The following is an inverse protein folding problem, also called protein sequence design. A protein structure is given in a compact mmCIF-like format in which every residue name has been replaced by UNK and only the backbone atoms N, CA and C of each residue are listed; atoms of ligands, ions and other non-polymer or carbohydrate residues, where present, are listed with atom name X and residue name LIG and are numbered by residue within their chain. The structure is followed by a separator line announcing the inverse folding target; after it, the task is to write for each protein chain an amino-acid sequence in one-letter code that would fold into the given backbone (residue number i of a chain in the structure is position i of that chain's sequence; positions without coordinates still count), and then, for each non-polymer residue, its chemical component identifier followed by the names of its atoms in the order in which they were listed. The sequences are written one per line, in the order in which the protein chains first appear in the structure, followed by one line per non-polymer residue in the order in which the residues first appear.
data_IF_509516741010
#
_entry.id   IF_509516741010
#
_cell.length_a   1.000
_cell.length_b   1.000
_cell.length_c   1.000
_cell.angle_alpha   90.00
_cell.angle_beta   90.00
_cell.angle_gamma   90.00
#
_symmetry.space_group_name_H-M   'P 1'
#
loop_
_entity.id
_entity.type
_entity.pdbx_description
1 polymer ?
#
# COMPACT_ATOMS: atom_id res chain seq x y z
N UNK A 1 33.41 24.33 -44.58
CA UNK A 1 32.75 23.90 -45.91
C UNK A 1 32.25 22.60 -44.57
N UNK A 2 31.22 22.28 -43.90
CA UNK A 2 30.73 21.36 -42.93
C UNK A 2 29.71 20.49 -44.53
N UNK A 3 29.33 18.82 -44.18
CA UNK A 3 29.18 18.63 -42.63
C UNK A 3 29.49 17.18 -42.89
N UNK A 4 29.74 15.85 -41.51
CA UNK A 4 29.04 15.11 -41.05
C UNK A 4 29.34 14.71 -39.86
N UNK A 5 28.30 15.06 -38.72
CA UNK A 5 27.31 14.21 -38.13
C UNK A 5 27.94 12.66 -37.43
N UNK A 6 27.84 12.79 -36.05
CA UNK A 6 27.16 12.02 -35.36
C UNK A 6 27.47 12.06 -33.75
N UNK A 7 26.69 12.96 -33.01
CA UNK A 7 26.21 12.50 -31.75
C UNK A 7 27.10 11.74 -30.63
N UNK A 8 26.96 12.16 -29.78
CA UNK A 8 27.29 11.90 -28.33
C UNK A 8 27.63 9.97 -28.01
N UNK A 9 29.20 9.88 -28.12
CA UNK A 9 29.74 8.72 -27.09
C UNK A 9 29.44 9.33 -25.44
N UNK A 10 27.91 8.69 -25.37
CA UNK A 10 28.42 8.88 -23.91
C UNK A 10 27.90 8.04 -23.26
N UNK A 11 28.72 7.79 -22.41
CA UNK A 11 28.31 6.96 -21.30
C UNK A 11 28.00 5.38 -20.96
N UNK A 12 29.06 4.81 -21.58
CA UNK A 12 29.27 2.94 -21.27
C UNK A 12 30.09 3.06 -19.92
N UNK A 13 30.38 3.82 -18.96
CA UNK A 13 31.12 3.66 -18.09
C UNK A 13 30.12 4.12 -16.57
N UNK A 14 28.79 3.85 -16.53
CA UNK A 14 27.98 3.13 -15.26
C UNK A 14 27.91 1.77 -15.07
N UNK A 15 28.71 1.14 -15.24
CA UNK A 15 29.45 0.07 -14.42
C UNK A 15 30.33 0.38 -13.11
N UNK A 16 29.36 0.68 -12.11
CA UNK A 16 29.64 0.63 -10.45
C UNK A 16 28.77 1.12 -9.72
N UNK A 17 27.98 0.49 -9.23
CA UNK A 17 27.61 0.49 -7.64
C UNK A 17 26.70 2.03 -7.43
N UNK A 18 25.34 1.69 -8.01
CA UNK A 18 24.07 2.25 -7.47
C UNK A 18 23.29 1.13 -7.29
N UNK A 19 23.40 -0.08 -6.67
CA UNK A 19 22.65 -0.60 -5.65
C UNK A 19 22.84 -0.13 -4.82
N UNK A 20 22.00 0.78 -4.28
CA UNK A 20 21.01 0.95 -3.22
C UNK A 20 19.40 0.07 -3.65
N UNK A 21 19.10 -1.05 -2.83
CA UNK A 21 18.28 -1.20 -3.07
C UNK A 21 16.81 -0.64 -3.14
N UNK A 22 16.15 0.04 -4.12
CA UNK A 22 15.29 1.29 -3.87
C UNK A 22 14.15 1.04 -2.87
N UNK A 23 14.49 0.94 -1.42
CA UNK A 23 14.02 0.91 -0.46
C UNK A 23 11.91 1.24 -0.74
N UNK A 24 11.51 0.38 -1.91
CA UNK A 24 10.75 0.12 -1.72
C UNK A 24 9.61 -0.13 -0.46
N UNK A 25 9.05 1.27 0.43
CA UNK A 25 8.80 0.71 1.68
C UNK A 25 8.02 -0.64 0.97
N UNK A 26 7.93 -1.73 1.66
CA UNK A 26 7.68 -2.67 1.59
C UNK A 26 6.15 -2.16 2.57
N UNK A 27 5.00 -2.18 0.97
CA UNK A 27 3.98 -1.62 1.86
C UNK A 27 3.32 -2.86 2.70
N UNK A 28 2.99 -2.33 4.06
CA UNK A 28 2.70 -3.48 4.71
C UNK A 28 1.55 -3.81 4.11
N UNK A 29 1.65 -5.60 3.97
CA UNK A 29 0.77 -6.65 3.84
C UNK A 29 -0.64 -6.01 4.58
N UNK A 30 -1.51 -5.94 4.65
CA UNK A 30 -2.56 -5.02 5.21
C UNK A 30 -3.20 -6.16 5.54
N UNK A 31 -3.56 -7.54 4.66
CA UNK A 31 -4.39 -8.83 5.01
C UNK A 31 -3.50 -9.51 5.93
N UNK A 32 -2.30 -9.57 6.46
CA UNK A 32 -1.34 -9.93 7.32
C UNK A 32 -1.06 -8.93 8.38
N UNK A 33 -1.79 -7.87 8.90
CA UNK A 33 -2.14 -6.78 10.44
C UNK A 33 -3.30 -7.61 10.83
N UNK A 34 -2.96 -7.44 12.14
CA UNK A 34 -3.78 -7.72 12.88
C UNK A 34 -4.42 -6.33 13.52
N UNK A 35 -5.85 -7.01 12.33
CA UNK A 35 -6.91 -5.92 12.83
C UNK A 35 -7.85 -5.86 13.52
N UNK A 36 -7.92 -4.68 14.50
CA UNK A 36 -9.05 -4.79 15.87
C UNK A 36 -10.19 -4.20 15.02
N UNK A 37 -11.41 -4.96 15.04
CA UNK A 37 -12.34 -4.87 15.16
C UNK A 37 -13.11 -4.16 15.94
N UNK A 38 -13.68 -2.59 15.61
CA UNK A 38 -14.25 -1.91 16.46
C UNK A 38 -15.49 -2.01 15.45
N UNK A 39 -16.48 -0.32 16.07
CA UNK A 39 -17.31 0.02 15.48
C UNK A 39 -18.34 -0.28 14.44
N UNK A 40 -19.20 -0.45 14.10
CA UNK A 40 -20.19 -0.75 12.96
C UNK A 40 -20.43 0.60 11.91
N UNK A 41 -20.15 0.95 10.80
CA UNK A 41 -19.99 2.11 10.53
C UNK A 41 -20.86 1.69 9.49
N UNK A 42 -21.70 0.62 8.58
CA UNK A 42 -22.55 0.65 7.94
C UNK A 42 -22.68 -0.73 7.83
N UNK A 43 -24.00 -1.20 7.40
CA UNK A 43 -24.80 -2.42 6.98
C UNK A 43 -25.49 -1.98 5.61
N UNK A 44 -24.60 -2.90 4.52
CA UNK A 44 -25.54 -3.10 3.17
C UNK A 44 -26.11 -4.74 3.51
N UNK A 45 -27.53 -4.39 3.23
CA UNK A 45 -28.05 -5.69 3.23
C UNK A 45 -28.80 -5.70 1.93
N UNK A 46 -28.50 -5.36 1.04
CA UNK A 46 -28.38 -5.99 -0.72
C UNK A 46 -26.52 -6.90 -0.66
N UNK A 47 -26.22 -6.14 -0.52
CA UNK A 47 -24.79 -7.13 -0.76
C UNK A 47 -24.47 -8.09 0.62
N UNK A 48 -25.20 -8.10 1.65
CA UNK A 48 -24.99 -9.05 2.79
C UNK A 48 -23.65 -8.22 3.58
N UNK A 49 -23.42 -7.23 3.20
CA UNK A 49 -21.99 -6.39 3.63
C UNK A 49 -22.09 -5.66 4.93
N UNK A 50 -20.88 -6.11 5.49
CA UNK A 50 -21.25 -5.33 7.06
C UNK A 50 -19.31 -4.31 7.24
N UNK A 51 -19.77 -2.68 6.93
CA UNK A 51 -18.45 -2.23 7.01
C UNK A 51 -17.87 -1.56 8.44
N UNK A 52 -16.90 -2.36 9.06
CA UNK A 52 -16.57 -1.65 10.24
C UNK A 52 -15.38 -0.83 10.68
N UNK A 53 -14.62 -0.36 11.34
CA UNK A 53 -13.54 0.57 11.88
C UNK A 53 -12.88 -0.35 12.27
N UNK A 54 -11.94 -0.48 11.59
CA UNK A 54 -11.13 -1.23 11.93
C UNK A 54 -9.39 -0.53 12.14
N UNK A 55 -8.95 -0.89 13.18
CA UNK A 55 -7.65 -0.40 13.26
C UNK A 55 -6.43 -1.15 13.53
N UNK A 56 -5.02 -1.26 13.22
CA UNK A 56 -4.10 -1.77 13.47
C UNK A 56 -3.00 -1.00 13.69
N UNK A 57 -1.91 -1.56 14.32
CA UNK A 57 -0.63 -1.21 14.85
C UNK A 57 0.62 -1.82 14.09
N UNK A 58 1.04 -1.14 13.64
CA UNK A 58 2.61 -1.42 13.71
C UNK A 58 3.84 -0.84 13.38
N UNK A 59 4.77 -0.90 14.32
CA UNK A 59 5.57 -0.43 14.49
C UNK A 59 5.83 0.62 14.94
N UNK A 60 4.56 0.82 15.75
CA UNK A 60 4.20 1.92 16.61
C UNK A 60 3.41 3.02 15.84
N UNK A 61 3.51 2.82 14.58
CA UNK A 61 2.45 3.53 13.26
C UNK A 61 0.86 2.84 13.80
N UNK A 62 -0.40 3.88 14.26
CA UNK A 62 -1.59 3.05 13.95
C UNK A 62 -1.96 3.66 12.83
N UNK A 63 -2.74 2.47 12.29
CA UNK A 63 -3.57 2.72 11.38
C UNK A 63 -4.99 2.37 11.20
N UNK A 64 -5.63 3.11 10.77
CA UNK A 64 -6.96 2.71 10.49
C UNK A 64 -7.59 2.41 9.21
N UNK A 65 -8.65 2.33 9.07
CA UNK A 65 -9.40 1.44 7.82
C UNK A 65 -10.70 0.72 8.00
N UNK A 66 -11.40 0.40 6.76
CA UNK A 66 -12.74 -0.27 6.79
C UNK A 66 -13.00 -1.48 6.49
N UNK A 67 -12.82 -2.55 7.08
CA UNK A 67 -13.36 -3.77 7.15
C UNK A 67 -14.88 -4.11 6.89
N UNK A 68 -14.73 -4.56 5.65
CA UNK A 68 -15.92 -4.98 4.48
C UNK A 68 -15.97 -6.70 5.08
N UNK A 69 -17.05 -6.89 5.92
CA UNK A 69 -17.47 -8.54 6.21
C UNK A 69 -18.64 -9.09 5.16
N UNK A 70 -18.54 -10.21 4.60
CA UNK A 70 -19.77 -10.77 3.93
C UNK A 70 -19.99 -12.21 4.95
N UNK A 71 -20.88 -12.38 5.06
CA UNK A 71 -21.56 -13.51 5.49
C UNK A 71 -20.90 -13.55 7.14
N UNK A 72 -20.02 -12.47 7.38
CA UNK A 72 -19.74 -12.63 9.35
C UNK A 72 -18.32 -12.84 8.71
N UNK A 73 -17.46 -13.04 7.42
CA UNK A 73 -16.32 -13.03 7.44
C UNK A 73 -15.27 -11.94 6.83
N UNK A 74 -14.19 -11.26 7.33
CA UNK A 74 -13.40 -10.42 6.52
C UNK A 74 -12.90 -10.51 5.27
N UNK A 75 -13.83 -10.07 4.09
CA UNK A 75 -13.03 -10.23 2.85
C UNK A 75 -11.96 -9.43 2.74
N UNK A 76 -12.04 -7.75 3.11
CA UNK A 76 -11.35 -6.82 2.76
C UNK A 76 -10.94 -5.77 3.81
N UNK A 77 -10.08 -4.83 3.95
CA UNK A 77 -9.80 -3.92 4.34
C UNK A 77 -9.21 -2.98 3.56
N UNK A 78 -10.12 -1.80 3.52
CA UNK A 78 -9.86 -0.59 2.27
C UNK A 78 -10.00 0.63 3.22
N UNK A 79 -9.45 1.91 2.08
CA UNK A 79 -9.69 3.38 3.09
C UNK A 79 -8.44 3.53 4.17
N UNK A 80 -7.37 2.99 4.02
CA UNK A 80 -6.44 2.81 4.98
C UNK A 80 -5.61 3.62 5.41
N UNK A 81 -5.99 4.73 6.37
CA UNK A 81 -5.14 5.97 6.71
C UNK A 81 -4.33 6.14 7.74
N UNK A 82 -3.45 6.84 8.15
CA UNK A 82 -2.94 7.02 9.22
C UNK A 82 -3.60 7.66 10.37
N UNK A 83 -3.55 7.36 11.73
CA UNK A 83 -4.11 7.59 12.59
C UNK A 83 -2.55 8.51 13.49
N UNK A 84 -3.06 9.45 13.71
CA UNK A 84 -1.88 10.62 13.85
C UNK A 84 -1.70 10.92 15.73
#
# INVERSE_FOLDING_TARGET
MMPIDNHWNYGQEYRNQMMAPEYEPEMPKWDELDWEKGDLIDFDAEERESYYVMTAELNGVKYEGTGIYSCGELIKVEGIEISK
#
